data_IF_417985555689
#
_entry.id   IF_417985555689
#
_cell.length_a   1.000
_cell.length_b   1.000
_cell.length_c   1.000
_cell.angle_alpha   90.00
_cell.angle_beta   90.00
_cell.angle_gamma   90.00
#
_symmetry.space_group_name_H-M   'P 1'
#
loop_
_entity.id
_entity.type
_entity.pdbx_description
1 polymer ?
#
# COMPACT_ATOMS: atom_id res chain seq x y z
N UNK A 1 -13.04 2.46 -16.93
CA UNK A 1 -12.73 1.95 -15.59
C UNK A 1 -13.09 0.62 -15.46
N UNK A 2 -11.90 0.46 -14.47
CA UNK A 2 -11.73 -1.24 -14.24
C UNK A 2 -12.61 -2.05 -12.81
N UNK A 3 -13.17 -3.06 -13.05
CA UNK A 3 -13.01 -3.87 -11.67
C UNK A 3 -12.16 -4.60 -10.90
N UNK A 4 -11.49 -5.23 -11.97
CA UNK A 4 -10.58 -6.99 -11.37
C UNK A 4 -9.67 -7.60 -12.92
N UNK A 5 -8.68 -7.26 -12.78
CA UNK A 5 -7.41 -8.43 -12.63
C UNK A 5 -6.94 -9.35 -12.26
N UNK A 6 -6.53 -10.02 -12.49
CA UNK A 6 -5.25 -11.20 -11.98
C UNK A 6 -4.10 -10.63 -11.54
N UNK A 7 -3.99 -9.93 -12.55
CA UNK A 7 -2.49 -8.97 -12.37
C UNK A 7 -2.67 -7.99 -11.02
N UNK A 8 -4.25 -7.22 -11.21
CA UNK A 8 -3.95 -6.15 -10.07
C UNK A 8 -4.04 -7.28 -8.74
N UNK A 9 -5.04 -8.11 -8.49
CA UNK A 9 -5.05 -8.86 -7.49
C UNK A 9 -3.87 -9.28 -6.73
N UNK A 10 -2.46 -9.39 -7.91
CA UNK A 10 -1.33 -10.19 -7.49
C UNK A 10 -0.25 -9.13 -6.45
N UNK A 11 -0.58 -7.57 -7.14
CA UNK A 11 -0.32 -6.56 -6.41
C UNK A 11 -0.62 -6.40 -5.06
N UNK A 12 -1.92 -6.59 -5.05
CA UNK A 12 -2.94 -6.16 -3.85
C UNK A 12 -2.50 -6.85 -3.14
N UNK A 13 -2.24 -8.75 -3.23
CA UNK A 13 -2.27 -9.51 -2.53
C UNK A 13 -0.15 -9.35 -2.01
N UNK A 14 0.62 -8.98 -3.00
CA UNK A 14 1.85 -8.48 -2.32
C UNK A 14 2.10 -6.95 -1.79
N UNK A 15 1.04 -6.54 -1.85
CA UNK A 15 0.66 -5.20 -0.74
C UNK A 15 0.47 -5.95 0.81
N UNK A 16 -0.50 -6.66 0.74
CA UNK A 16 -1.15 -7.17 1.65
C UNK A 16 0.10 -7.64 2.54
N UNK A 17 0.85 -8.63 1.94
CA UNK A 17 1.79 -9.40 2.59
C UNK A 17 3.21 -8.69 2.51
N UNK A 18 3.62 -7.45 2.27
CA UNK A 18 4.22 -6.99 2.68
C UNK A 18 4.12 -5.42 3.96
N UNK A 19 2.91 -5.33 3.86
CA UNK A 19 2.01 -4.73 5.07
C UNK A 19 2.12 -5.55 6.27
N UNK A 20 2.25 -7.12 6.36
CA UNK A 20 2.31 -8.14 7.30
C UNK A 20 3.94 -7.87 7.45
N UNK A 21 4.13 -8.49 6.93
CA UNK A 21 5.82 -9.07 7.26
C UNK A 21 7.00 -7.95 7.19
N UNK A 22 6.45 -6.74 6.82
CA UNK A 22 7.75 -5.88 7.41
C UNK A 22 7.77 -5.64 8.75
N UNK A 23 6.83 -5.05 9.29
CA UNK A 23 6.36 -5.10 11.13
C UNK A 23 6.72 -6.27 11.75
N UNK A 24 6.42 -7.45 11.00
CA UNK A 24 7.28 -8.95 11.86
C UNK A 24 8.39 -8.88 11.60
N UNK A 25 9.24 -8.62 10.92
CA UNK A 25 10.49 -9.02 10.75
C UNK A 25 10.98 -7.69 11.82
N UNK A 26 10.86 -6.49 11.60
CA UNK A 26 11.16 -5.80 12.61
C UNK A 26 10.87 -5.96 13.94
N UNK A 27 10.09 -6.47 14.36
CA UNK A 27 9.75 -6.77 15.71
C UNK A 27 10.36 -8.16 16.22
N UNK A 28 10.64 -9.12 15.07
CA UNK A 28 11.43 -10.55 15.35
C UNK A 28 13.07 -10.11 15.27
N UNK A 29 13.66 -9.16 14.76
CA UNK A 29 15.24 -8.89 14.48
C UNK A 29 15.43 -7.57 15.36
N UNK A 30 14.73 -6.72 16.28
CA UNK A 30 14.75 -5.76 16.71
C UNK A 30 14.74 -6.22 18.62
N UNK A 31 15.08 -6.59 19.21
CA UNK A 31 14.32 -6.89 20.51
C UNK A 31 14.77 -6.18 21.98
N UNK A 32 15.40 -4.65 21.07
CA UNK A 32 14.74 -3.84 22.15
C UNK A 32 13.49 -2.83 21.62
N UNK A 33 12.81 -2.86 22.30
CA UNK A 33 12.02 -1.85 22.55
C UNK A 33 11.44 -0.22 21.78
N UNK A 34 12.83 0.13 22.25
CA UNK A 34 12.56 1.57 21.76
C UNK A 34 12.83 1.81 20.50
N UNK A 35 13.93 0.81 19.94
CA UNK A 35 14.31 0.75 18.73
C UNK A 35 13.41 0.57 17.75
N UNK A 36 12.92 -0.64 17.73
CA UNK A 36 11.57 -1.39 17.18
C UNK A 36 10.16 -0.84 17.17
N UNK A 37 10.07 0.38 18.35
CA UNK A 37 9.30 1.30 17.87
C UNK A 37 9.34 2.17 17.06
N UNK A 38 10.50 2.82 17.13
CA UNK A 38 11.12 4.03 16.15
C UNK A 38 11.35 3.66 15.01
N UNK A 39 11.37 2.06 14.53
CA UNK A 39 11.53 1.53 13.35
C UNK A 39 9.68 1.44 12.77
N UNK A 40 8.93 0.95 13.26
CA UNK A 40 7.40 0.67 12.80
C UNK A 40 7.19 2.17 12.71
N UNK A 41 7.50 3.20 13.68
CA UNK A 41 6.62 4.47 13.45
C UNK A 41 7.53 5.07 11.53
N UNK A 42 9.03 4.89 11.62
CA UNK A 42 9.35 5.18 10.87
C UNK A 42 8.83 3.95 9.14
N UNK A 43 7.94 3.21 9.48
CA UNK A 43 7.78 2.31 8.43
C UNK A 43 6.52 3.05 7.75
N UNK A 44 5.54 3.23 9.05
CA UNK A 44 3.92 3.78 8.41
C UNK A 44 3.88 5.01 8.42
N UNK A 45 5.05 5.74 8.13
CA UNK A 45 5.07 6.80 7.86
C UNK A 45 5.78 7.48 6.45
N UNK A 46 6.88 6.08 6.46
CA UNK A 46 7.79 6.19 5.11
C UNK A 46 7.47 5.19 3.83
N UNK A 47 8.13 4.08 4.43
CA UNK A 47 8.05 2.73 3.69
C UNK A 47 6.79 2.60 3.27
N UNK A 48 5.19 2.39 3.89
CA UNK A 48 4.20 1.84 3.79
C UNK A 48 3.72 3.21 2.70
N UNK A 49 3.80 4.20 2.58
CA UNK A 49 3.40 5.54 1.71
C UNK A 49 3.85 4.84 0.38
N UNK A 50 4.92 4.87 0.79
CA UNK A 50 6.17 4.72 -0.67
C UNK A 50 5.36 3.40 -1.64
N UNK A 51 5.61 2.28 -0.75
CA UNK A 51 5.28 0.91 -1.38
C UNK A 51 3.99 1.17 -1.82
N UNK A 52 2.93 1.70 -1.14
CA UNK A 52 1.37 1.75 -1.77
C UNK A 52 1.24 2.38 -3.43
N UNK A 53 2.59 3.63 -3.60
CA UNK A 53 2.08 4.21 -4.22
C UNK A 53 3.16 3.35 -5.47
N UNK A 54 3.97 2.93 -5.28
CA UNK A 54 4.92 2.37 -6.12
C UNK A 54 4.36 0.99 -7.04
N UNK A 55 3.68 0.07 -6.20
CA UNK A 55 2.38 -0.69 -6.51
C UNK A 55 1.43 -0.05 -7.16
N UNK A 56 0.50 0.94 -7.00
CA UNK A 56 -0.58 1.74 -7.30
C UNK A 56 -0.24 2.30 -8.79
N UNK A 57 1.10 2.87 -9.37
CA UNK A 57 1.57 3.30 -9.91
C UNK A 57 1.63 2.19 -10.89
N UNK A 58 2.44 1.04 -10.67
CA UNK A 58 2.44 0.14 -11.63
C UNK A 58 1.34 -0.47 -12.18
N UNK A 59 0.46 -0.81 -11.38
CA UNK A 59 -0.73 -1.21 -11.56
C UNK A 59 -1.57 0.02 -12.95
N UNK A 60 -1.41 0.85 -12.39
CA UNK A 60 -2.00 1.96 -13.61
C UNK A 60 -1.55 2.33 -14.32
N UNK A 61 -0.07 2.73 -15.04
CA UNK A 61 0.36 2.16 -16.07
C UNK A 61 0.47 0.82 -16.96
N UNK A 62 0.65 -0.45 -16.23
CA UNK A 62 0.40 -1.44 -16.66
C UNK A 62 -1.17 -1.68 -17.15
N UNK A 63 -2.07 -1.91 -16.29
CA UNK A 63 -3.64 -2.35 -16.59
C UNK A 63 -4.54 -1.09 -16.45
N UNK A 64 -4.11 0.45 -16.45
CA UNK A 64 -5.12 1.16 -16.48
C UNK A 64 -5.77 1.45 -15.04
N UNK A 65 -6.80 1.84 -14.62
CA UNK A 65 -7.27 2.74 -13.41
C UNK A 65 -8.57 1.97 -13.13
N UNK A 66 -8.13 1.14 -11.35
CA UNK A 66 -8.50 0.38 -10.53
C UNK A 66 -9.01 0.95 -10.02
N UNK A 67 -10.81 1.15 -9.18
CA UNK A 67 -11.41 1.23 -8.14
C UNK A 67 -10.35 0.43 -6.89
N UNK A 68 -10.33 -0.63 -7.40
CA UNK A 68 -9.71 -2.20 -6.10
C UNK A 68 -8.85 -0.81 -5.19
N UNK A 69 -7.71 0.23 -5.78
CA UNK A 69 -6.63 0.73 -4.92
C UNK A 69 -7.62 1.62 -4.06
N UNK A 70 -8.69 2.29 -4.03
CA UNK A 70 -9.31 3.04 -3.32
C UNK A 70 -9.62 1.90 -1.98
N UNK A 71 -9.99 0.58 -1.76
CA UNK A 71 -10.68 -0.35 -0.61
C UNK A 71 -9.59 -0.96 -0.16
N UNK A 72 -8.84 -1.67 -1.29
CA UNK A 72 -7.45 -2.95 -1.21
C UNK A 72 -6.80 -2.39 -0.03
N UNK A 73 -5.84 -1.33 -0.34
CA UNK A 73 -4.85 -0.72 1.20
C UNK A 73 -5.05 -0.98 2.81
N UNK A 74 -6.59 -0.04 2.41
CA UNK A 74 -7.08 0.00 3.83
C UNK A 74 -7.23 -1.44 4.53
N UNK A 75 -7.81 -2.70 3.88
CA UNK A 75 -8.14 -3.98 3.81
C UNK A 75 -7.19 -4.86 4.28
N UNK A 76 -6.07 -4.76 3.58
CA UNK A 76 -4.68 -5.40 3.25
C UNK A 76 -3.87 -4.98 4.82
N UNK A 77 -4.15 -3.32 5.32
CA UNK A 77 -3.42 -2.78 6.10
C UNK A 77 -3.81 -3.28 7.79
N UNK A 78 -5.16 -3.83 8.43
CA UNK A 78 -6.06 -4.13 8.89
C UNK A 78 -4.70 -5.07 10.23
N UNK A 79 -4.40 -6.43 9.40
CA UNK A 79 -4.29 -7.06 10.13
C UNK A 79 -2.73 -6.57 10.39
N UNK A 80 -1.95 -5.63 9.84
CA UNK A 80 -0.98 -5.35 11.17
C UNK A 80 -1.30 -4.04 11.73
N UNK A 81 -2.24 -3.29 11.15
CA UNK A 81 -2.70 -2.14 12.47
C UNK A 81 -3.18 -3.43 14.02
N UNK A 82 -3.57 -4.26 14.28
CA UNK A 82 -4.14 -4.83 15.12
C UNK A 82 -3.25 -5.88 15.65
N UNK A 83 -2.08 -6.34 14.99
CA UNK A 83 -1.13 -7.00 15.70
C UNK A 83 0.39 -5.99 15.94
N UNK A 84 0.83 -5.47 15.25
CA UNK A 84 2.06 -4.68 15.63
C UNK A 84 1.55 -2.57 15.73
N UNK A 85 0.34 -2.48 15.60
CA UNK A 85 0.05 -0.77 16.00
C UNK A 85 -1.13 -1.02 17.05
N UNK A 86 -1.18 0.53 17.41
CA UNK A 86 -2.63 0.74 17.76
C UNK A 86 -3.85 1.46 17.18
N UNK A 87 -4.70 1.39 17.65
CA UNK A 87 -6.20 1.94 17.47
C UNK A 87 -5.90 3.48 16.05
N UNK A 88 -5.10 4.35 16.53
CA UNK A 88 -5.07 5.69 16.27
C UNK A 88 -4.44 5.65 14.76
N UNK A 89 -3.76 4.22 14.82
CA UNK A 89 -3.01 3.98 13.46
C UNK A 89 -4.13 3.89 12.24
N UNK A 90 -5.27 3.50 12.34
CA UNK A 90 -6.30 3.19 11.60
C UNK A 90 -6.80 4.55 10.36
N UNK A 91 -6.18 5.44 10.74
CA UNK A 91 -6.12 6.45 9.98
C UNK A 91 -5.05 6.45 8.86
N UNK A 92 -3.81 5.83 8.99
CA UNK A 92 -2.96 5.37 8.00
C UNK A 92 -3.21 4.52 6.47
N UNK A 93 -4.45 3.84 7.10
CA UNK A 93 -5.10 2.79 6.65
C UNK A 93 -5.52 3.55 5.43
N UNK A 94 -6.41 4.66 5.98
CA UNK A 94 -7.51 5.16 5.13
C UNK A 94 -6.18 6.61 4.17
N UNK A 95 -5.34 6.75 4.33
CA UNK A 95 -4.20 7.87 3.74
C UNK A 95 -3.65 6.93 2.82
N UNK A 96 -3.22 5.95 2.88
CA UNK A 96 -2.68 4.82 1.69
C UNK A 96 -3.57 4.36 0.94
N UNK A 97 -5.28 4.27 1.11
CA UNK A 97 -5.73 4.56 0.32
C UNK A 97 -6.19 5.46 -0.92
N UNK A 98 -6.31 6.58 -0.09
CA UNK A 98 -5.93 8.04 -0.70
C UNK A 98 -5.02 8.19 -2.34
N UNK A 99 -3.99 7.53 -1.07
CA UNK A 99 -2.78 7.74 -2.04
C UNK A 99 -2.72 6.91 -3.11
N UNK A 100 -3.22 5.85 -2.56
CA UNK A 100 -3.08 4.36 -4.21
C UNK A 100 -4.15 4.80 -5.29
N UNK A 101 -5.53 5.50 -4.78
CA UNK A 101 -6.31 6.07 -5.77
C UNK A 101 -5.68 7.47 -6.82
N UNK A 102 -5.11 8.36 -5.82
CA UNK A 102 -4.46 9.11 -6.60
C UNK A 102 -3.45 8.60 -7.23
N UNK A 103 -1.92 7.83 -7.20
CA UNK A 103 -1.77 7.44 -7.96
C UNK A 103 -1.23 6.65 -9.20
N UNK A 104 -2.48 5.80 -9.04
CA UNK A 104 -3.34 4.54 -9.84
C UNK A 104 -4.05 5.95 -10.85
N UNK A 105 -4.71 6.80 -10.59
CA UNK A 105 -5.57 7.42 -11.35
C UNK A 105 -3.91 8.24 -12.62
N UNK A 106 -3.32 9.25 -11.21
CA UNK A 106 -2.79 9.43 -12.46
C UNK A 106 -1.80 8.91 -13.48
N UNK A 107 -1.15 7.90 -13.13
CA UNK A 107 -0.58 6.92 -13.64
C UNK A 107 -1.27 5.98 -15.34
N UNK A 108 -2.41 6.34 -15.12
CA UNK A 108 -3.44 5.60 -15.50
C UNK A 108 -3.77 7.00 -17.02
N UNK A 109 -4.00 8.19 -16.80
CA UNK A 109 -3.51 9.08 -17.40
C UNK A 109 -2.70 9.09 -18.55
N UNK A 110 -1.22 8.96 -17.66
CA UNK A 110 -0.19 9.20 -18.51
C UNK A 110 0.00 8.04 -19.16
N UNK A 111 -0.43 6.65 -19.36
CA UNK A 111 -0.43 5.58 -20.41
C UNK A 111 -1.16 5.79 -21.44
N UNK A 112 -2.35 6.51 -21.09
CA UNK A 112 -3.50 6.84 -22.23
C UNK A 112 -2.73 7.88 -22.78
N UNK A 113 -2.40 8.84 -22.58
CA UNK A 113 -1.47 9.91 -23.04
C UNK A 113 -0.39 10.00 -24.10
N UNK A 114 0.29 8.39 -23.67
CA UNK A 114 1.14 7.54 -24.73
C UNK A 114 0.99 6.83 -26.25
N UNK A 115 -0.17 5.93 -25.38
CA UNK A 115 -1.18 5.50 -26.73
C UNK A 115 -1.98 6.06 -27.42
N UNK A 116 -2.09 7.49 -27.67
CA UNK A 116 -3.15 8.08 -28.41
C UNK A 116 -2.01 9.39 -29.13
N UNK A 117 -0.90 8.98 -28.93
CA UNK A 117 0.30 9.76 -30.04
C UNK A 117 0.84 8.31 -31.27
#
# INVERSE_FOLDING_TARGET
MRWSTKSTWLRIALLAAVFFAVPLVIAALTPDPYQSTSALIATLFVFFPAIVIVLAVWDGLAEGFSLLWLLAPFVAFLPSMYVFFNDSALIYGAAYSILALLANGVASLVDKGRTTR
#
